data_IF_348355607673
#
_entry.id   IF_348355607673
#
_cell.length_a   1.000
_cell.length_b   1.000
_cell.length_c   1.000
_cell.angle_alpha   90.00
_cell.angle_beta   90.00
_cell.angle_gamma   90.00
#
_symmetry.space_group_name_H-M   'P 1'
#
loop_
_entity.id
_entity.type
_entity.pdbx_description
1 polymer ?
#
# COMPACT_ATOMS: atom_id res chain seq x y z
N UNK A 1 46.23 -6.65 39.83
CA UNK A 1 45.89 -6.37 38.23
C UNK A 1 44.57 -6.76 37.44
N UNK A 2 43.36 -5.53 37.60
CA UNK A 2 42.39 -6.40 36.83
C UNK A 2 42.39 -6.86 35.32
N UNK A 3 41.26 -7.39 35.08
CA UNK A 3 40.69 -7.90 33.63
C UNK A 3 39.89 -7.05 33.30
N UNK A 4 40.13 -6.35 32.30
CA UNK A 4 39.35 -5.32 31.48
C UNK A 4 37.85 -6.16 31.24
N UNK A 5 36.92 -5.72 31.38
CA UNK A 5 35.75 -5.70 31.04
C UNK A 5 35.45 -4.91 29.01
N UNK A 6 35.37 -5.57 28.35
CA UNK A 6 35.51 -4.54 27.15
C UNK A 6 33.85 -4.15 27.09
N UNK A 7 32.87 -3.13 27.04
CA UNK A 7 32.11 -2.93 26.82
C UNK A 7 30.93 -3.13 25.30
N UNK A 8 30.18 -4.22 25.60
CA UNK A 8 29.13 -4.20 24.63
C UNK A 8 28.30 -3.17 24.76
N UNK A 9 28.43 -2.25 24.39
CA UNK A 9 27.32 -1.15 24.13
C UNK A 9 27.78 -0.51 22.63
N UNK A 10 27.69 -0.93 21.43
CA UNK A 10 27.66 0.03 20.15
C UNK A 10 25.85 -0.48 19.41
N UNK A 11 24.86 0.59 19.69
CA UNK A 11 23.96 -0.19 19.02
C UNK A 11 24.49 -0.28 17.19
N UNK A 12 23.97 -1.65 16.71
CA UNK A 12 24.07 -1.65 15.13
C UNK A 12 23.31 -0.99 14.64
N UNK A 13 23.44 -0.21 13.47
CA UNK A 13 22.32 0.81 12.71
C UNK A 13 21.43 0.04 12.27
N UNK A 14 20.32 0.09 12.82
CA UNK A 14 18.96 -0.68 11.96
C UNK A 14 18.66 -0.26 10.98
N UNK A 15 18.38 -1.14 9.90
CA UNK A 15 18.39 -0.99 8.52
C UNK A 15 16.84 -0.10 7.82
N UNK A 16 16.67 1.07 7.14
CA UNK A 16 16.28 1.91 6.85
C UNK A 16 15.36 0.92 5.87
N UNK A 17 14.16 1.46 5.53
CA UNK A 17 13.36 0.80 4.22
C UNK A 17 13.50 0.94 3.22
N UNK A 18 14.47 2.13 2.68
CA UNK A 18 15.38 2.41 1.43
C UNK A 18 16.51 1.84 1.05
N UNK A 19 17.02 0.52 2.02
CA UNK A 19 18.42 -0.34 2.28
C UNK A 19 18.37 -1.26 1.69
N UNK A 20 16.22 -1.51 1.61
CA UNK A 20 15.78 -3.13 0.52
C UNK A 20 15.60 -2.87 -0.65
N UNK A 21 15.67 -1.52 -1.64
CA UNK A 21 15.14 -1.88 -2.71
C UNK A 21 16.58 -0.37 -3.79
N UNK A 22 17.54 -0.71 -3.20
CA UNK A 22 18.58 -0.03 -3.85
C UNK A 22 20.24 -0.40 -3.73
N UNK A 23 19.82 -1.37 -5.30
CA UNK A 23 21.79 -1.48 -5.89
C UNK A 23 21.92 -1.07 -7.20
N UNK A 24 23.04 -0.31 -6.98
CA UNK A 24 23.74 0.13 -8.22
C UNK A 24 23.07 0.90 -9.87
N UNK A 25 23.67 2.16 -9.49
CA UNK A 25 23.58 3.34 -10.70
C UNK A 25 24.68 3.12 -11.11
N UNK A 26 24.70 2.44 -12.57
CA UNK A 26 25.54 2.92 -13.39
C UNK A 26 25.65 4.28 -14.77
N UNK A 27 26.83 5.15 -14.14
CA UNK A 27 26.41 6.34 -15.57
C UNK A 27 26.98 6.04 -16.84
N UNK A 28 26.33 6.11 -18.09
CA UNK A 28 26.91 6.71 -18.47
C UNK A 28 26.28 7.64 -19.51
N UNK A 29 27.51 8.51 -19.97
CA UNK A 29 27.63 9.92 -20.17
C UNK A 29 27.20 9.76 -21.75
N UNK A 30 25.87 10.70 -22.49
CA UNK A 30 25.88 11.20 -23.73
C UNK A 30 26.78 12.41 -24.48
N UNK A 31 27.07 11.65 -25.49
CA UNK A 31 28.25 13.09 -26.62
C UNK A 31 26.57 13.44 -27.46
N UNK A 32 27.48 14.81 -27.49
CA UNK A 32 27.04 15.62 -28.30
C UNK A 32 27.22 16.38 -29.19
N UNK A 33 27.17 16.28 -30.59
CA UNK A 33 27.49 17.07 -31.91
C UNK A 33 26.42 18.22 -32.55
N UNK A 34 27.14 18.80 -32.76
CA UNK A 34 26.67 20.23 -33.71
C UNK A 34 26.25 20.44 -34.63
N UNK A 35 25.16 20.94 -35.30
CA UNK A 35 24.77 22.23 -36.12
C UNK A 35 25.31 22.18 -37.58
N UNK A 36 24.82 21.88 -38.80
CA UNK A 36 24.95 23.56 -39.49
C UNK A 36 23.88 23.19 -40.29
N UNK A 37 23.51 24.28 -41.02
CA UNK A 37 22.96 25.02 -41.95
C UNK A 37 23.50 24.45 -43.54
N UNK A 38 22.15 24.73 -44.39
CA UNK A 38 22.55 25.48 -45.91
C UNK A 38 20.88 26.20 -46.60
N UNK A 39 20.60 27.43 -46.94
CA UNK A 39 19.55 27.47 -47.78
C UNK A 39 20.09 28.05 -49.14
N UNK A 40 18.91 27.49 -50.32
CA UNK A 40 19.20 27.77 -51.18
C UNK A 40 18.05 26.97 -52.00
N UNK A 41 17.17 26.68 -52.99
CA UNK A 41 16.97 28.45 -53.98
C UNK A 41 15.36 28.34 -54.76
N UNK A 42 14.79 29.52 -54.87
CA UNK A 42 13.74 29.42 -55.57
C UNK A 42 13.55 29.64 -56.86
N UNK A 43 13.69 28.75 -57.73
CA UNK A 43 13.53 28.40 -59.18
C UNK A 43 13.01 27.19 -59.40
N UNK A 44 11.50 27.07 -59.63
CA UNK A 44 11.23 25.40 -59.72
C UNK A 44 9.66 25.21 -59.82
N UNK A 45 8.79 26.27 -59.51
CA UNK A 45 7.51 26.41 -59.21
C UNK A 45 6.33 25.77 -59.90
N UNK A 46 6.99 25.22 -61.26
CA UNK A 46 5.24 24.88 -62.11
C UNK A 46 5.18 23.71 -62.98
N UNK A 47 6.73 22.68 -62.74
CA UNK A 47 6.85 21.43 -62.78
C UNK A 47 5.83 20.58 -61.82
N UNK A 48 6.56 20.84 -60.54
CA UNK A 48 6.08 20.24 -59.08
C UNK A 48 5.24 19.89 -58.69
N UNK A 49 3.64 20.91 -58.98
CA UNK A 49 2.92 20.18 -58.79
C UNK A 49 2.07 19.13 -59.57
N UNK A 50 2.23 18.27 -60.87
CA UNK A 50 1.55 17.17 -60.96
C UNK A 50 2.57 16.41 -60.68
N UNK A 51 4.04 16.50 -60.12
CA UNK A 51 4.20 15.64 -59.13
C UNK A 51 3.91 15.20 -58.56
N UNK A 52 3.70 15.78 -57.04
CA UNK A 52 3.48 16.21 -55.78
C UNK A 52 1.64 15.42 -55.93
N UNK A 53 0.89 15.68 -56.88
CA UNK A 53 -0.21 15.30 -56.47
C UNK A 53 -0.29 13.78 -56.96
N UNK A 54 0.56 13.40 -58.05
CA UNK A 54 0.74 12.05 -57.98
C UNK A 54 1.63 11.10 -57.05
N UNK A 55 2.32 11.78 -56.50
CA UNK A 55 3.33 11.16 -55.50
C UNK A 55 2.14 11.39 -54.06
N UNK A 56 1.72 12.28 -53.87
CA UNK A 56 -0.05 11.96 -53.05
C UNK A 56 -0.50 11.07 -53.35
N UNK A 57 -1.29 11.37 -54.24
CA UNK A 57 -1.90 10.12 -54.64
C UNK A 57 -1.59 8.53 -54.63
N UNK A 58 -0.47 8.58 -54.65
CA UNK A 58 0.42 7.22 -54.65
C UNK A 58 0.79 7.08 -52.77
N UNK A 59 0.81 8.15 -52.32
CA UNK A 59 1.24 7.75 -50.87
C UNK A 59 -0.62 8.07 -50.34
N UNK A 60 -1.05 7.88 -50.43
CA UNK A 60 -2.90 7.66 -50.09
C UNK A 60 -3.29 6.22 -50.50
N UNK A 61 -2.39 6.02 -51.62
CA UNK A 61 -3.10 4.72 -52.04
C UNK A 61 -1.92 3.56 -51.71
N UNK A 62 -1.01 3.70 -51.10
CA UNK A 62 -0.20 3.48 -50.15
C UNK A 62 -0.09 3.46 -48.69
N UNK A 63 -0.74 4.12 -48.20
CA UNK A 63 -1.55 4.69 -46.70
C UNK A 63 -2.44 3.71 -46.81
N UNK A 64 -3.13 3.07 -47.52
CA UNK A 64 -4.49 2.02 -47.76
C UNK A 64 -3.99 0.61 -47.82
N UNK A 65 -2.29 0.20 -47.69
CA UNK A 65 -2.11 -1.23 -47.28
C UNK A 65 -2.15 -1.16 -45.82
N UNK A 66 -3.08 -1.74 -45.12
CA UNK A 66 -2.67 -1.87 -43.55
C UNK A 66 -1.50 -2.55 -43.32
N UNK A 67 -0.35 -1.59 -42.72
CA UNK A 67 1.12 -2.76 -42.26
C UNK A 67 0.50 -3.85 -41.79
N UNK A 68 0.94 -4.99 -42.34
CA UNK A 68 0.65 -6.24 -42.06
C UNK A 68 0.56 -6.06 -40.21
N UNK A 69 -0.62 -6.36 -39.89
CA UNK A 69 -0.24 -5.72 -38.26
C UNK A 69 0.55 -7.25 -37.96
N UNK A 70 1.63 -7.06 -37.03
CA UNK A 70 2.39 -7.91 -36.53
C UNK A 70 1.57 -8.71 -35.37
N UNK A 71 1.91 -9.84 -35.77
CA UNK A 71 0.69 -11.12 -34.76
C UNK A 71 0.57 -10.25 -33.21
N UNK A 72 -0.27 -10.28 -32.63
CA UNK A 72 -0.50 -10.38 -31.13
C UNK A 72 0.00 -11.15 -30.81
N UNK A 73 1.21 -10.98 -29.81
CA UNK A 73 2.18 -11.82 -29.12
C UNK A 73 1.59 -11.72 -27.31
N UNK A 74 1.40 -12.94 -26.86
CA UNK A 74 0.34 -13.05 -25.77
C UNK A 74 2.52 -13.41 -24.71
N UNK A 75 2.30 -12.70 -23.86
CA UNK A 75 3.68 -13.03 -22.89
C UNK A 75 3.06 -13.83 -21.89
N UNK A 76 3.66 -14.68 -20.72
CA UNK A 76 2.89 -15.24 -19.52
C UNK A 76 3.00 -14.23 -18.63
N UNK A 77 2.18 -13.82 -18.19
CA UNK A 77 1.65 -13.06 -17.06
C UNK A 77 2.33 -13.07 -15.87
N UNK A 78 2.62 -14.21 -15.27
CA UNK A 78 4.07 -14.89 -14.11
C UNK A 78 5.21 -15.75 -14.96
N UNK A 79 6.14 -14.93 -15.05
CA UNK A 79 7.51 -14.98 -15.73
C UNK A 79 8.81 -15.69 -14.57
N UNK A 80 8.48 -17.31 -14.94
CA UNK A 80 8.94 -18.47 -13.82
C UNK A 80 10.85 -17.75 -13.87
N UNK A 81 11.48 -16.70 -14.65
CA UNK A 81 12.65 -16.63 -14.37
C UNK A 81 12.72 -15.68 -13.04
N UNK A 82 11.71 -15.24 -12.70
CA UNK A 82 11.92 -14.28 -11.87
C UNK A 82 11.36 -15.02 -10.46
N UNK A 83 11.02 -16.12 -10.22
CA UNK A 83 10.89 -16.54 -9.22
C UNK A 83 10.85 -16.40 -8.12
N UNK A 84 12.38 -16.48 -7.84
CA UNK A 84 13.23 -16.40 -6.67
C UNK A 84 13.08 -15.21 -6.26
N UNK A 85 13.01 -13.83 -6.97
CA UNK A 85 12.86 -12.22 -6.30
C UNK A 85 11.52 -11.63 -7.03
N UNK A 86 10.54 -12.02 -6.88
CA UNK A 86 8.65 -12.19 -7.76
C UNK A 86 9.02 -10.79 -7.32
N UNK A 87 9.27 -9.48 -6.57
CA UNK A 87 8.76 -8.47 -6.53
C UNK A 87 10.07 -7.35 -7.04
N UNK A 88 11.53 -7.72 -7.14
CA UNK A 88 12.39 -7.15 -7.04
C UNK A 88 12.63 -6.49 -8.73
N UNK A 89 13.37 -5.64 -9.22
CA UNK A 89 13.12 -4.88 -10.67
C UNK A 89 11.99 -4.99 -11.30
N UNK A 90 12.03 -5.58 -12.63
CA UNK A 90 11.06 -6.23 -13.63
C UNK A 90 10.15 -7.03 -12.92
N UNK A 91 10.00 -7.80 -11.69
CA UNK A 91 8.98 -8.70 -11.12
C UNK A 91 8.67 -9.26 -12.45
N UNK A 92 7.87 -10.40 -11.27
CA UNK A 92 7.58 -11.87 -12.43
C UNK A 92 6.46 -11.39 -13.26
N UNK A 93 5.78 -10.34 -12.73
CA UNK A 93 4.41 -9.56 -13.39
C UNK A 93 4.51 -8.94 -14.58
N UNK A 94 4.08 -9.67 -15.72
CA UNK A 94 4.56 -8.47 -16.70
C UNK A 94 5.95 -8.31 -16.88
N UNK A 95 7.19 -9.00 -16.92
CA UNK A 95 8.06 -8.72 -16.64
C UNK A 95 8.80 -8.57 -17.54
N UNK A 96 7.89 -8.61 -19.29
CA UNK A 96 8.80 -7.80 -20.02
C UNK A 96 8.51 -6.09 -20.33
N UNK A 97 8.09 -5.72 -19.07
CA UNK A 97 7.64 -4.40 -19.47
C UNK A 97 8.78 -3.53 -18.29
N UNK A 98 9.13 -2.28 -18.86
CA UNK A 98 9.88 -1.65 -17.42
C UNK A 98 8.97 -0.67 -17.10
N UNK A 99 8.90 -0.36 -15.53
CA UNK A 99 7.93 0.24 -14.34
C UNK A 99 8.18 1.54 -15.01
N UNK A 100 7.10 2.55 -14.96
CA UNK A 100 7.19 4.17 -15.07
C UNK A 100 7.04 4.55 -13.80
N UNK A 101 8.57 5.89 -13.42
CA UNK A 101 8.94 6.07 -12.08
C UNK A 101 8.26 7.40 -11.93
N UNK A 102 7.85 8.05 -11.09
CA UNK A 102 7.70 9.17 -10.96
C UNK A 102 7.83 9.75 -9.37
N UNK A 103 8.72 10.98 -9.62
CA UNK A 103 8.98 11.06 -8.45
C UNK A 103 7.87 11.25 -7.03
N UNK A 104 8.50 9.91 -6.10
CA UNK A 104 8.25 10.26 -4.91
C UNK A 104 6.86 8.86 -4.98
N UNK A 105 6.70 8.58 -5.88
CA UNK A 105 5.07 7.80 -6.06
C UNK A 105 5.51 6.33 -6.15
N UNK A 106 5.25 5.31 -5.80
CA UNK A 106 4.81 4.23 -6.57
C UNK A 106 5.65 3.71 -8.23
N UNK A 107 6.36 2.81 -7.93
CA UNK A 107 6.22 2.30 -9.56
C UNK A 107 4.93 1.85 -10.02
N UNK A 108 4.60 2.06 -11.67
CA UNK A 108 3.29 1.49 -11.78
C UNK A 108 3.74 1.77 -13.80
N UNK A 109 2.86 0.93 -13.81
CA UNK A 109 2.80 0.57 -15.90
C UNK A 109 1.36 1.32 -16.18
N UNK A 110 1.09 2.32 -17.00
CA UNK A 110 0.22 2.80 -17.37
C UNK A 110 -0.48 2.70 -19.22
N UNK A 111 -1.65 2.30 -19.69
CA UNK A 111 -1.96 1.64 -20.61
C UNK A 111 -2.81 2.94 -20.80
N UNK A 112 -3.50 3.26 -22.41
CA UNK A 112 -2.04 3.53 -23.18
C UNK A 112 -1.04 4.79 -22.66
N UNK A 113 -0.26 4.44 -23.19
CA UNK A 113 0.89 5.50 -22.41
C UNK A 113 2.13 5.72 -23.84
N UNK A 114 2.93 6.72 -24.01
CA UNK A 114 4.29 6.84 -24.53
C UNK A 114 4.88 5.39 -24.20
N UNK A 115 5.28 5.02 -22.99
CA UNK A 115 6.22 3.76 -23.07
C UNK A 115 5.44 2.98 -23.27
N UNK A 116 4.31 2.33 -23.90
CA UNK A 116 3.65 1.32 -24.44
C UNK A 116 3.29 1.50 -26.14
N UNK A 117 3.57 2.62 -26.33
CA UNK A 117 3.24 3.04 -27.84
C UNK A 117 2.24 3.04 -28.26
N UNK A 118 1.51 4.17 -26.99
CA UNK A 118 0.03 4.04 -27.04
C UNK A 118 -1.09 2.82 -27.55
N UNK A 119 -0.37 1.91 -27.20
CA UNK A 119 -0.93 0.15 -27.26
C UNK A 119 -2.40 0.06 -25.70
N UNK A 120 -2.88 -0.89 -25.92
CA UNK A 120 -4.26 -1.18 -25.14
C UNK A 120 -3.16 -2.11 -24.29
N UNK A 121 -3.58 -2.69 -22.94
CA UNK A 121 -3.17 -3.89 -22.27
C UNK A 121 -4.61 -4.64 -22.53
N UNK A 122 -4.12 -5.90 -23.03
CA UNK A 122 -5.20 -7.06 -22.96
C UNK A 122 -4.71 -8.45 -22.33
N UNK A 123 -5.30 -9.01 -21.13
CA UNK A 123 -5.29 -10.14 -20.03
C UNK A 123 -6.06 -11.40 -20.62
N UNK A 124 -5.26 -11.95 -20.75
CA UNK A 124 -6.04 -13.65 -21.22
C UNK A 124 -5.55 -14.72 -20.18
N UNK A 125 -6.77 -15.56 -19.57
CA UNK A 125 -6.89 -16.31 -18.83
C UNK A 125 -7.26 -16.02 -17.88
N UNK A 126 -7.84 -16.40 -16.90
CA UNK A 126 -8.57 -17.02 -15.46
C UNK A 126 -8.43 -17.89 -14.50
N UNK A 127 -6.75 -18.24 -14.58
CA UNK A 127 -6.62 -19.91 -13.47
C UNK A 127 -6.60 -18.71 -12.10
N UNK A 128 -6.61 -19.13 -11.03
CA UNK A 128 -7.17 -18.59 -9.89
C UNK A 128 -5.87 -19.77 -9.00
N UNK A 129 -5.21 -20.41 -9.51
CA UNK A 129 -4.70 -21.84 -8.53
C UNK A 129 -3.22 -21.75 -9.36
N UNK A 130 -3.05 -21.57 -10.30
CA UNK A 130 -1.88 -21.50 -11.75
C UNK A 130 -1.50 -19.99 -12.29
N UNK A 131 -1.15 -19.57 -11.73
CA UNK A 131 -0.59 -18.04 -12.58
C UNK A 131 0.28 -18.04 -13.84
N UNK A 132 1.20 -19.28 -14.08
CA UNK A 132 1.65 -19.35 -15.25
C UNK A 132 0.24 -19.65 -16.30
N UNK A 133 -0.75 -19.64 -16.01
CA UNK A 133 -1.78 -19.80 -17.52
C UNK A 133 -2.79 -18.88 -17.31
N UNK A 134 -1.97 -17.37 -16.98
CA UNK A 134 -2.43 -16.46 -17.42
C UNK A 134 -1.65 -15.68 -18.30
N UNK A 135 -2.05 -14.67 -19.23
CA UNK A 135 -0.81 -13.91 -20.18
C UNK A 135 -1.15 -12.68 -20.25
N UNK A 136 -0.68 -11.90 -20.89
CA UNK A 136 -0.94 -10.24 -21.27
C UNK A 136 -0.33 -10.29 -22.68
N UNK A 137 -1.02 -9.44 -23.32
CA UNK A 137 -0.45 -8.49 -24.71
C UNK A 137 -0.71 -6.99 -24.61
N UNK A 138 0.20 -6.37 -25.76
CA UNK A 138 -0.33 -4.80 -25.85
C UNK A 138 -0.49 -5.33 -27.41
N UNK A 139 -1.85 -4.40 -27.53
CA UNK A 139 -2.80 -4.28 -28.63
C UNK A 139 -2.80 -2.89 -29.02
N UNK A 140 -2.75 -2.37 -30.38
CA UNK A 140 -3.10 -1.18 -30.92
C UNK A 140 -4.64 -1.27 -30.77
N UNK A 141 -5.17 -0.10 -30.46
CA UNK A 141 -6.82 -0.10 -30.30
C UNK A 141 -7.44 -0.17 -31.36
N UNK A 142 -7.09 0.12 -33.15
CA UNK A 142 -7.76 -0.66 -34.37
C UNK A 142 -7.88 -1.81 -34.96
N UNK A 143 -6.53 -2.60 -33.74
CA UNK A 143 -6.49 -3.99 -34.27
C UNK A 143 -6.36 -5.07 -32.69
N UNK A 144 -7.44 -5.14 -32.55
CA UNK A 144 -7.42 -6.08 -31.04
C UNK A 144 -7.50 -7.31 -31.46
N UNK A 145 -7.06 -8.65 -30.29
CA UNK A 145 -6.76 -9.80 -30.72
C UNK A 145 -8.54 -10.26 -31.12
N UNK A 146 -8.05 -11.82 -31.59
CA UNK A 146 -9.54 -11.98 -31.94
C UNK A 146 -10.43 -12.77 -30.51
N UNK A 147 -11.73 -12.03 -30.60
CA UNK A 147 -12.40 -12.58 -29.46
C UNK A 147 -12.31 -11.57 -28.32
N UNK A 148 -11.60 -10.53 -28.91
CA UNK A 148 -11.21 -9.40 -27.96
C UNK A 148 -12.50 -8.93 -26.99
N UNK A 149 -12.95 -8.46 -26.04
CA UNK A 149 -13.79 -7.50 -25.42
C UNK A 149 -13.01 -6.40 -24.89
N UNK A 150 -13.62 -5.20 -25.03
CA UNK A 150 -12.76 -3.97 -24.90
C UNK A 150 -13.67 -3.36 -23.87
N UNK A 151 -13.21 -3.34 -22.52
CA UNK A 151 -13.71 -2.75 -21.52
C UNK A 151 -13.18 -1.08 -21.49
N UNK A 152 -14.65 -0.36 -20.87
CA UNK A 152 -14.31 0.90 -21.17
C UNK A 152 -14.19 1.68 -19.47
N UNK A 153 -13.45 2.31 -19.76
CA UNK A 153 -12.85 3.24 -18.51
C UNK A 153 -11.78 3.04 -17.64
N UNK A 154 -11.35 3.33 -16.74
CA UNK A 154 -10.24 2.92 -15.98
C UNK A 154 -10.30 1.54 -15.22
N UNK A 155 -9.16 1.01 -15.11
CA UNK A 155 -9.17 -0.25 -14.70
C UNK A 155 -7.79 -0.16 -13.96
N UNK A 156 -8.06 -0.61 -12.60
CA UNK A 156 -6.70 -0.88 -11.78
C UNK A 156 -7.02 -2.07 -12.05
N UNK A 157 -5.46 -2.50 -12.36
CA UNK A 157 -4.46 -3.58 -12.07
C UNK A 157 -3.33 -4.64 -10.99
N UNK A 158 -3.79 -4.99 -10.13
CA UNK A 158 -2.47 -5.33 -8.86
C UNK A 158 -2.40 -6.51 -9.22
N UNK A 159 -1.08 -7.04 -8.79
CA UNK A 159 -0.39 -8.22 -8.81
C UNK A 159 0.18 -7.86 -7.63
N UNK A 160 0.07 -9.16 -6.61
CA UNK A 160 0.81 -8.78 -5.41
C UNK A 160 0.95 -9.83 -4.63
N UNK A 161 2.61 -9.94 -4.25
CA UNK A 161 2.73 -11.09 -3.57
C UNK A 161 2.16 -11.57 -2.43
N UNK A 162 1.63 -11.16 -1.83
CA UNK A 162 0.70 -11.18 -0.27
C UNK A 162 -0.76 -11.51 -0.99
N UNK A 163 -1.78 -12.11 -0.30
CA UNK A 163 -3.47 -12.04 -0.91
C UNK A 163 -4.36 -10.83 -0.24
N UNK A 164 -5.45 -10.55 -0.87
CA UNK A 164 -6.22 -9.72 -0.08
C UNK A 164 -6.94 -9.88 0.82
N UNK A 165 -6.71 -10.90 1.44
CA UNK A 165 -7.54 -11.80 2.68
C UNK A 165 -7.06 -11.39 3.73
N UNK A 166 -5.54 -10.72 4.31
CA UNK A 166 -5.62 -10.44 5.40
C UNK A 166 -5.17 -9.06 4.94
N UNK A 167 -5.81 -8.39 6.40
CA UNK A 167 -5.42 -6.56 6.41
C UNK A 167 -4.69 -6.07 5.80
N UNK A 168 -3.47 -6.71 6.43
CA UNK A 168 -2.34 -5.48 6.67
C UNK A 168 -1.79 -5.87 4.81
N UNK A 169 -1.81 -7.42 4.68
CA UNK A 169 -2.01 -7.56 2.66
C UNK A 169 -2.34 -6.57 1.96
N UNK A 170 -4.11 -7.43 1.91
CA UNK A 170 -4.45 -6.22 1.26
C UNK A 170 -4.51 -4.68 1.39
N UNK A 171 -4.04 -4.15 2.63
CA UNK A 171 -4.17 -2.46 2.80
C UNK A 171 -2.66 -2.29 1.85
N UNK A 172 -1.48 -2.92 1.70
CA UNK A 172 -0.54 -2.44 0.96
C UNK A 172 -0.63 -2.78 -0.62
N UNK A 173 -1.76 -3.67 -1.05
CA UNK A 173 -1.48 -4.00 -2.18
C UNK A 173 -2.58 -2.29 -2.98
N UNK A 174 -3.58 -2.06 -2.18
CA UNK A 174 -4.48 -0.82 -2.52
C UNK A 174 -3.58 0.52 -2.26
N UNK A 175 -2.90 0.54 -1.06
CA UNK A 175 -2.21 1.87 -1.04
C UNK A 175 -1.82 2.55 -1.96
N UNK A 176 -0.97 1.98 -3.17
CA UNK A 176 -0.34 2.60 -4.39
C UNK A 176 -1.23 3.08 -5.41
N UNK A 177 -2.73 2.38 -5.29
CA UNK A 177 -3.23 3.20 -6.35
C UNK A 177 -4.31 4.18 -5.41
N UNK A 178 -4.24 4.19 -4.22
CA UNK A 178 -4.99 5.45 -3.08
C UNK A 178 -3.94 6.73 -3.21
N UNK A 179 -2.60 6.02 -3.77
CA UNK A 179 -1.52 7.32 -3.98
C UNK A 179 -1.94 8.06 -5.03
N UNK A 180 -1.84 6.98 -6.53
CA UNK A 180 -2.20 7.36 -7.98
C UNK A 180 -3.69 8.17 -7.71
N UNK A 181 -4.63 7.64 -7.28
CA UNK A 181 -5.92 8.63 -7.00
C UNK A 181 -5.70 9.78 -6.98
N UNK A 182 -4.99 10.21 -5.69
CA UNK A 182 -5.05 11.06 -4.92
C UNK A 182 -4.07 12.41 -5.64
N UNK A 183 -2.94 12.02 -7.07
CA UNK A 183 -2.32 12.18 -7.68
C UNK A 183 -3.17 12.78 -8.95
N UNK A 184 -4.06 12.03 -9.48
CA UNK A 184 -4.58 12.06 -10.62
C UNK A 184 -6.27 12.75 -10.18
N UNK A 185 -6.27 13.87 -9.65
CA UNK A 185 -7.51 14.44 -9.89
C UNK A 185 -8.61 13.52 -9.31
N UNK A 186 -8.15 12.83 -8.05
CA UNK A 186 -9.35 12.10 -7.92
C UNK A 186 -9.76 10.77 -8.68
N UNK A 187 -9.17 10.50 -9.75
CA UNK A 187 -9.85 9.55 -10.93
C UNK A 187 -10.01 8.21 -10.31
N UNK A 188 -11.40 7.53 -10.51
CA UNK A 188 -11.53 6.56 -9.68
C UNK A 188 -11.85 5.08 -10.70
N UNK A 189 -11.09 3.95 -10.47
CA UNK A 189 -11.21 2.83 -11.74
C UNK A 189 -13.13 2.19 -11.76
N UNK A 190 -13.19 2.15 -12.82
CA UNK A 190 -14.72 1.52 -12.92
C UNK A 190 -14.40 -0.36 -12.51
N UNK A 191 -13.17 -0.48 -12.68
CA UNK A 191 -13.04 -2.18 -12.28
C UNK A 191 -11.91 -2.39 -11.51
N UNK A 192 -11.73 -2.96 -10.79
CA UNK A 192 -10.28 -3.83 -9.86
C UNK A 192 -10.06 -5.25 -10.35
N UNK A 193 -9.14 -5.29 -11.16
CA UNK A 193 -8.40 -6.68 -11.97
C UNK A 193 -7.42 -7.17 -10.79
N UNK A 194 -7.58 -8.07 -10.05
CA UNK A 194 -6.49 -8.55 -8.90
C UNK A 194 -5.82 -9.94 -9.00
N UNK A 195 -4.50 -9.53 -9.01
CA UNK A 195 -3.60 -11.55 -9.00
C UNK A 195 -3.10 -11.41 -7.99
N UNK A 196 -2.65 -12.43 -7.64
CA UNK A 196 -1.92 -12.77 -6.29
C UNK A 196 -1.32 -13.95 -7.14
N UNK A 197 0.12 -13.12 -6.73
CA UNK A 197 1.00 -14.25 -7.47
C UNK A 197 0.89 -14.90 -9.05
N UNK A 198 0.33 -14.03 -9.82
CA UNK A 198 -0.09 -13.95 -10.84
C UNK A 198 -1.86 -15.40 -11.39
N UNK A 199 -2.16 -15.12 -10.33
CA UNK A 199 -3.40 -15.99 -9.98
C UNK A 199 -4.85 -15.03 -10.12
N UNK A 200 -5.51 -15.16 -10.88
CA UNK A 200 -6.62 -14.43 -10.41
C UNK A 200 -7.51 -14.08 -8.88
N UNK A 201 -8.00 -13.10 -9.06
CA UNK A 201 -8.74 -13.09 -7.21
C UNK A 201 -9.49 -12.16 -7.92
N UNK A 202 -10.99 -12.99 -6.92
CA UNK A 202 -12.22 -12.24 -7.90
C UNK A 202 -13.04 -11.87 -6.21
N UNK A 203 -12.16 -11.84 -5.11
CA UNK A 203 -12.51 -11.30 -3.73
C UNK A 203 -11.41 -10.58 -3.23
N UNK A 204 -11.77 -9.83 -2.35
CA UNK A 204 -10.60 -9.39 -0.86
C UNK A 204 -12.03 -9.66 0.39
N UNK A 205 -11.00 -9.37 1.42
CA UNK A 205 -11.26 -8.52 2.39
C UNK A 205 -12.58 -7.93 2.56
N UNK A 206 -13.47 -8.41 3.39
CA UNK A 206 -14.76 -7.28 3.90
C UNK A 206 -13.90 -6.06 4.29
N UNK A 207 -12.94 -5.83 5.05
CA UNK A 207 -12.58 -4.86 5.45
C UNK A 207 -11.65 -4.30 4.65
N UNK A 208 -10.95 -4.54 3.82
CA UNK A 208 -10.25 -4.18 2.01
C UNK A 208 -11.39 -3.38 1.68
N UNK A 209 -12.46 -3.95 1.15
CA UNK A 209 -13.68 -3.58 0.42
C UNK A 209 -14.16 -1.90 0.85
N UNK A 210 -14.37 -2.05 2.21
CA UNK A 210 -14.91 -1.09 3.21
C UNK A 210 -14.28 0.06 2.94
N UNK A 211 -12.86 0.03 3.42
CA UNK A 211 -11.72 1.02 2.71
C UNK A 211 -11.64 1.95 2.03
N UNK A 212 -11.54 0.95 1.06
CA UNK A 212 -11.61 1.38 -1.00
C UNK A 212 -13.20 2.46 -1.07
N UNK A 213 -14.21 1.53 -0.35
CA UNK A 213 -15.08 2.18 -0.46
C UNK A 213 -15.57 3.30 0.21
N UNK A 214 -14.66 3.50 1.15
CA UNK A 214 -15.04 4.80 2.11
C UNK A 214 -14.00 6.24 1.74
N UNK A 215 -13.20 5.32 1.15
CA UNK A 215 -11.94 6.60 0.46
C UNK A 215 -12.76 6.77 -1.40
N UNK A 216 -13.28 6.14 -1.75
CA UNK A 216 -13.47 6.90 -3.18
C UNK A 216 -14.80 7.07 -3.50
N UNK A 217 -16.06 6.45 -2.31
CA UNK A 217 -17.51 6.23 -1.99
C UNK A 217 -18.11 5.46 -2.86
N UNK A 218 -17.94 4.40 -3.48
CA UNK A 218 -18.58 3.44 -4.57
C UNK A 218 -17.58 1.84 -3.76
N UNK A 219 -18.35 1.25 -4.06
CA UNK A 219 -17.94 -0.61 -3.69
C UNK A 219 -17.21 -0.55 -4.78
N UNK A 220 -16.40 -1.62 -4.60
CA UNK A 220 -15.06 -1.84 -5.30
C UNK A 220 -15.41 -3.54 -6.40
N UNK A 221 -16.09 -3.08 -7.65
CA UNK A 221 -16.23 -3.58 -8.21
C UNK A 221 -15.15 -4.48 -9.09
N UNK A 222 -14.61 -5.89 -8.06
CA UNK A 222 -13.83 -6.60 -8.72
C UNK A 222 -14.20 -7.32 -10.01
N UNK A 223 -13.37 -7.81 -11.06
CA UNK A 223 -13.61 -8.37 -12.15
C UNK A 223 -13.34 -9.72 -12.50
N UNK A 224 -14.03 -10.48 -12.35
CA UNK A 224 -14.15 -12.24 -12.25
C UNK A 224 -14.40 -13.02 -13.77
N UNK A 225 -14.12 -12.22 -15.21
CA UNK A 225 -14.42 -12.29 -16.15
C UNK A 225 -15.39 -13.76 -16.39
N UNK A 226 -16.64 -14.11 -15.27
CA UNK A 226 -17.48 -14.78 -15.18
C UNK A 226 -18.15 -14.93 -16.81
N UNK A 227 -18.64 -13.65 -17.31
CA UNK A 227 -19.06 -13.30 -18.96
C UNK A 227 -18.32 -13.83 -20.33
N UNK A 228 -17.18 -14.22 -19.60
CA UNK A 228 -16.07 -14.29 -20.93
C UNK A 228 -16.52 -15.64 -21.76
N UNK A 229 -16.71 -15.71 -22.44
CA UNK A 229 -16.16 -17.12 -23.79
C UNK A 229 -14.32 -16.68 -23.55
N UNK A 230 -14.07 -17.56 -24.07
CA UNK A 230 -12.39 -17.88 -24.28
C UNK A 230 -11.67 -16.72 -25.00
N UNK A 231 -12.07 -16.02 -25.36
CA UNK A 231 -11.36 -14.56 -25.71
C UNK A 231 -10.37 -13.71 -24.81
N UNK A 232 -9.68 -12.68 -25.01
CA UNK A 232 -9.20 -11.84 -24.42
C UNK A 232 -9.82 -10.57 -23.70
N UNK A 233 -9.54 -9.95 -22.61
CA UNK A 233 -9.99 -8.52 -21.92
C UNK A 233 -8.99 -7.84 -22.32
N UNK A 234 -9.71 -6.46 -23.08
CA UNK A 234 -8.45 -5.31 -23.22
C UNK A 234 -9.09 -3.86 -22.62
N UNK A 235 -8.05 -3.30 -21.91
CA UNK A 235 -8.82 -2.24 -21.60
C UNK A 235 -8.60 -0.80 -21.99
N UNK A 236 -9.09 -0.07 -21.96
CA UNK A 236 -9.66 1.41 -22.95
C UNK A 236 -8.33 2.37 -21.99
N UNK A 237 -8.50 2.04 -20.32
CA UNK A 237 -7.16 2.67 -20.05
C UNK A 237 -7.18 1.39 -18.79
N UNK A 238 -5.62 1.07 -18.40
CA UNK A 238 -5.17 0.76 -17.08
C UNK A 238 -4.49 1.15 -16.73
N UNK A 239 -4.32 0.79 -15.18
CA UNK A 239 -3.18 1.31 -14.17
C UNK A 239 -2.64 0.29 -13.49
N UNK A 240 -1.02 -0.03 -13.64
CA UNK A 240 -1.02 -1.77 -12.90
C UNK A 240 0.26 -1.32 -11.77
N UNK A 241 0.17 -2.24 -10.89
CA UNK A 241 0.79 -2.11 -10.01
C UNK A 241 1.27 -3.08 -9.20
N UNK A 242 2.32 -3.36 -9.18
CA UNK A 242 3.47 -5.11 -9.25
C UNK A 242 4.09 -4.74 -7.79
N UNK A 243 4.28 -3.92 -7.08
CA UNK A 243 5.66 -3.83 -6.05
C UNK A 243 4.81 -2.98 -4.76
N UNK A 244 3.50 -3.18 -4.35
CA UNK A 244 3.13 -3.30 -3.28
C UNK A 244 3.45 -1.24 -3.58
N UNK A 245 3.76 -1.25 -2.17
CA UNK A 245 4.39 0.75 -1.42
C UNK A 245 5.42 0.72 -2.51
N UNK A 246 6.30 0.10 -3.03
CA UNK A 246 7.03 -0.03 -3.30
C UNK A 246 8.11 1.33 -3.23
N UNK A 247 9.10 1.94 -4.14
CA UNK A 247 9.63 3.12 -4.13
C UNK A 247 9.21 4.22 -3.21
N UNK A 248 7.52 3.89 -3.11
CA UNK A 248 6.91 5.17 -2.99
C UNK A 248 7.57 5.98 -1.23
N UNK A 249 7.93 7.64 -1.39
CA UNK A 249 8.58 8.15 -0.64
C UNK A 249 7.57 8.18 0.99
N UNK A 250 8.33 8.50 2.01
CA UNK A 250 7.65 8.65 3.18
C UNK A 250 6.64 9.76 3.45
N UNK A 251 7.25 10.66 2.68
CA UNK A 251 6.31 12.11 2.92
C UNK A 251 5.41 11.71 2.10
N UNK A 252 5.22 10.86 1.03
CA UNK A 252 4.16 10.59 0.08
C UNK A 252 3.01 9.87 0.55
N UNK A 253 3.35 8.39 1.04
CA UNK A 253 3.03 7.58 2.22
C UNK A 253 1.68 8.41 2.87
N UNK A 254 2.42 9.28 3.49
CA UNK A 254 2.15 9.84 5.04
C UNK A 254 0.45 10.64 4.46
N UNK A 255 0.93 11.25 3.54
CA UNK A 255 -0.11 12.34 2.34
C UNK A 255 -1.68 10.92 2.22
N UNK A 256 -0.75 9.78 1.71
CA UNK A 256 -1.96 9.35 1.04
C UNK A 256 -2.81 8.11 2.42
N UNK A 257 -2.36 8.07 3.48
CA UNK A 257 -2.31 7.55 4.94
C UNK A 257 -3.50 8.25 5.78
N UNK A 258 -3.32 9.87 5.33
CA UNK A 258 -3.91 10.73 6.24
C UNK A 258 -5.20 10.70 4.97
N UNK A 259 -4.73 11.05 4.00
CA UNK A 259 -6.41 10.58 2.83
C UNK A 259 -7.53 9.69 3.10
N UNK A 260 -6.65 8.46 3.26
CA UNK A 260 -7.59 7.19 3.82
C UNK A 260 -8.21 7.66 4.83
N UNK A 261 -7.52 7.60 6.05
CA UNK A 261 -8.28 8.02 7.34
C UNK A 261 -9.08 9.25 7.39
N UNK A 262 -8.78 10.43 6.71
CA UNK A 262 -9.85 11.35 6.40
C UNK A 262 -10.97 11.04 6.14
N UNK A 263 -10.95 10.12 4.97
CA UNK A 263 -12.22 9.87 4.05
C UNK A 263 -12.80 8.76 4.82
N UNK A 264 -12.46 7.46 5.58
CA UNK A 264 -12.79 7.01 6.39
C UNK A 264 -13.65 7.45 7.36
N UNK A 265 -13.54 8.59 8.13
CA UNK A 265 -14.24 9.32 9.34
C UNK A 265 -15.10 10.00 8.35
N UNK A 266 -15.05 10.71 7.37
CA UNK A 266 -16.64 10.91 6.55
C UNK A 266 -17.45 10.10 6.63
N UNK A 267 -16.85 8.92 5.74
CA UNK A 267 -17.61 7.62 5.49
C UNK A 267 -18.29 7.22 6.44
N UNK A 268 -17.73 7.12 7.83
CA UNK A 268 -18.66 6.70 8.60
C UNK A 268 -19.36 7.51 9.83
N UNK A 269 -19.19 8.55 9.33
CA UNK A 269 -19.95 9.98 9.85
C UNK A 269 -19.11 10.66 11.04
N UNK A 270 -18.10 10.72 11.30
CA UNK A 270 -17.54 11.32 12.16
C UNK A 270 -17.15 12.28 11.65
N UNK A 271 -16.52 13.00 12.76
CA UNK A 271 -15.63 14.48 12.68
C UNK A 271 -14.07 14.27 12.42
N UNK A 272 -13.76 14.68 11.47
CA UNK A 272 -12.28 15.60 11.44
C UNK A 272 -11.36 15.17 12.39
N UNK A 273 -10.95 14.34 13.71
CA UNK A 273 -10.24 14.33 14.52
C UNK A 273 -10.95 14.00 16.11
N UNK A 274 -10.70 13.70 16.89
CA UNK A 274 -11.22 12.83 18.39
C UNK A 274 -11.68 14.19 18.74
N UNK A 275 -13.06 13.86 20.29
CA UNK A 275 -13.10 14.85 20.70
C UNK A 275 -12.47 15.23 21.99
N UNK A 276 -11.47 14.58 21.93
CA UNK A 276 -10.90 15.00 23.17
C UNK A 276 -10.45 15.85 23.58
N UNK A 277 -10.25 16.88 24.68
CA UNK A 277 -9.74 18.15 25.16
C UNK A 277 -8.51 18.42 25.42
N UNK A 278 -7.76 19.55 25.76
CA UNK A 278 -6.85 19.80 26.09
C UNK A 278 -6.36 18.86 27.26
N UNK A 279 -5.41 18.20 27.45
CA UNK A 279 -4.63 17.69 28.06
C UNK A 279 -5.33 15.97 28.63
N UNK A 280 -6.26 15.40 28.15
CA UNK A 280 -6.94 14.49 27.96
C UNK A 280 -6.41 13.40 27.04
N UNK A 281 -5.82 12.00 27.66
CA UNK A 281 -5.03 11.23 27.35
C UNK A 281 -6.22 10.06 27.10
N UNK A 282 -6.16 9.36 25.99
CA UNK A 282 -7.54 8.07 25.88
C UNK A 282 -6.24 6.73 25.35
N UNK A 283 -6.26 6.51 26.41
CA UNK A 283 -5.54 4.60 25.94
C UNK A 283 -6.50 3.54 25.22
N UNK A 284 -6.34 2.87 24.12
CA UNK A 284 -6.85 1.55 23.97
C UNK A 284 -5.86 0.57 24.49
N UNK A 285 -6.61 -0.30 24.88
CA UNK A 285 -6.01 -1.69 25.09
C UNK A 285 -6.79 -2.68 23.87
N UNK A 286 -6.24 -2.68 22.89
CA UNK A 286 -7.20 -3.60 21.60
C UNK A 286 -6.69 -4.81 22.26
N UNK A 287 -7.57 -5.73 22.40
CA UNK A 287 -7.04 -7.32 22.97
C UNK A 287 -7.46 -7.98 21.64
N UNK A 288 -6.79 -9.37 22.15
CA UNK A 288 -7.08 -10.75 20.92
C UNK A 288 -7.49 -11.75 21.63
N UNK A 289 -8.20 -12.75 21.04
CA UNK A 289 -8.79 -14.10 21.05
C UNK A 289 -7.84 -15.09 20.57
N UNK A 290 -7.49 -15.91 21.56
CA UNK A 290 -6.68 -17.11 20.74
C UNK A 290 -5.27 -16.71 20.63
N UNK A 291 -5.04 -16.89 18.99
CA UNK A 291 -3.68 -16.93 19.34
C UNK A 291 -3.19 -15.41 19.38
N UNK A 292 -1.73 -15.38 20.20
CA UNK A 292 -1.42 -14.07 20.66
C UNK A 292 -2.52 -13.38 21.72
N UNK A 293 -3.35 -13.92 22.48
CA UNK A 293 -4.19 -13.24 23.71
C UNK A 293 -3.13 -13.19 24.20
N UNK A 294 -2.92 -12.53 25.62
CA UNK A 294 -2.53 -12.18 26.62
C UNK A 294 -2.68 -13.88 27.59
N UNK A 295 -1.47 -14.10 28.37
CA UNK A 295 -1.98 -15.37 29.28
C UNK A 295 -2.70 -15.03 30.71
N UNK A 296 -2.17 -13.74 31.07
CA UNK A 296 -3.07 -12.86 32.31
C UNK A 296 -3.27 -11.99 31.39
N UNK A 297 -4.32 -11.58 30.93
CA UNK A 297 -4.95 -10.63 30.44
C UNK A 297 -5.70 -9.26 31.55
N UNK A 298 -5.77 -10.01 32.93
CA UNK A 298 -6.33 -9.51 33.72
C UNK A 298 -5.06 -8.20 34.65
N UNK A 299 -3.95 -9.11 34.83
CA UNK A 299 -3.23 -8.61 34.68
C UNK A 299 -2.86 -7.09 34.36
N UNK A 300 -2.12 -7.54 32.83
CA UNK A 300 -2.41 -6.67 31.63
C UNK A 300 -3.22 -5.28 31.82
N UNK A 301 -4.47 -6.02 32.18
CA UNK A 301 -5.66 -4.24 32.16
C UNK A 301 -5.30 -3.78 33.39
N UNK A 302 -5.16 -4.30 34.55
CA UNK A 302 -5.11 -3.77 36.01
C UNK A 302 -3.50 -2.72 35.61
N UNK A 303 -2.53 -2.88 35.09
CA UNK A 303 -1.43 -2.53 34.96
C UNK A 303 -1.85 -0.98 34.34
N UNK A 304 -2.52 -1.41 33.33
CA UNK A 304 -3.04 -0.06 32.20
C UNK A 304 -3.85 0.86 32.93
N UNK A 305 -4.80 0.09 33.55
CA UNK A 305 -5.40 0.76 34.66
C UNK A 305 -5.06 1.86 35.82
N UNK A 306 -4.27 1.12 36.39
CA UNK A 306 -3.19 1.70 37.38
C UNK A 306 -2.30 2.82 36.81
N UNK A 307 -1.88 2.69 35.89
CA UNK A 307 -1.21 4.11 35.22
C UNK A 307 -2.05 4.99 35.09
N UNK A 308 -3.14 5.04 33.94
CA UNK A 308 -3.83 5.67 33.54
C UNK A 308 -4.84 6.63 34.53
N UNK A 309 -5.42 5.78 35.75
CA UNK A 309 -5.19 6.92 37.20
C UNK A 309 -4.48 7.58 38.05
N UNK A 310 -3.01 7.27 37.68
CA UNK A 310 -2.10 8.63 38.34
C UNK A 310 -2.00 9.44 37.13
N UNK A 311 -2.80 9.84 35.63
CA UNK A 311 -2.63 10.83 35.08
C UNK A 311 -4.10 11.73 35.21
N UNK A 312 -4.44 12.75 35.23
CA UNK A 312 -5.36 13.94 35.39
C UNK A 312 -5.96 13.49 33.60
N UNK A 313 -7.55 13.49 33.76
CA UNK A 313 -8.04 13.10 32.71
C UNK A 313 -7.67 12.23 31.58
N UNK A 314 -7.04 11.24 31.93
CA UNK A 314 -6.45 9.90 31.67
C UNK A 314 -7.97 8.72 31.42
N UNK A 315 -8.13 8.14 30.26
CA UNK A 315 -9.57 7.28 30.21
C UNK A 315 -8.96 6.05 29.58
N UNK A 316 -9.63 4.95 30.09
CA UNK A 316 -8.85 3.44 29.65
C UNK A 316 -9.44 3.05 28.80
N UNK A 317 -9.92 2.66 27.38
CA UNK A 317 -10.84 2.07 26.72
C UNK A 317 -10.07 0.37 26.32
N UNK A 318 -11.24 -0.39 26.76
CA UNK A 318 -10.59 -2.19 26.25
C UNK A 318 -12.01 -2.66 25.25
N UNK A 319 -10.91 -2.79 23.97
CA UNK A 319 -11.88 -3.58 22.92
C UNK A 319 -11.45 -4.90 22.36
N UNK A 320 -11.95 -5.70 21.78
CA UNK A 320 -11.63 -6.79 20.72
C UNK A 320 -11.70 -6.47 19.45
N UNK A 321 -11.06 -7.01 18.77
CA UNK A 321 -11.16 -6.40 17.01
C UNK A 321 -11.57 -7.06 16.38
N UNK A 322 -12.19 -8.74 16.79
CA UNK A 322 -12.84 -9.67 16.42
C UNK A 322 -14.62 -9.04 16.21
N UNK A 323 -15.37 -7.99 17.62
CA UNK A 323 -16.09 -7.58 17.30
C UNK A 323 -16.87 -6.20 17.37
N UNK A 324 -15.90 -5.79 15.86
CA UNK A 324 -15.95 -4.52 15.37
C UNK A 324 -15.61 -4.17 13.93
N UNK A 325 -17.44 -3.74 13.72
CA UNK A 325 -16.65 -3.49 12.42
C UNK A 325 -16.17 -2.54 11.97
N UNK A 326 -16.07 -2.05 10.42
CA UNK A 326 -15.19 -1.07 9.78
C UNK A 326 -15.15 0.05 10.49
N UNK A 327 -16.73 0.43 10.85
CA UNK A 327 -16.56 1.67 11.19
C UNK A 327 -16.57 2.26 12.93
N UNK A 328 -17.12 0.71 13.40
CA UNK A 328 -16.29 1.23 14.89
C UNK A 328 -14.73 0.79 15.43
N UNK A 329 -14.10 0.31 13.92
CA UNK A 329 -12.64 0.19 14.45
C UNK A 329 -12.53 2.17 13.86
N UNK A 330 -13.47 2.40 13.17
CA UNK A 330 -12.09 4.09 12.69
C UNK A 330 -12.97 5.18 13.70
N UNK A 331 -14.29 4.36 14.32
CA UNK A 331 -14.12 5.40 15.88
C UNK A 331 -13.71 5.16 16.99
N UNK A 332 -13.02 4.32 17.05
CA UNK A 332 -12.25 3.64 18.31
C UNK A 332 -11.03 3.91 17.83
N UNK A 333 -10.27 3.97 16.50
CA UNK A 333 -9.04 4.71 16.41
C UNK A 333 -9.37 6.26 16.51
N UNK A 334 -10.00 6.84 16.34
CA UNK A 334 -10.26 8.16 16.09
C UNK A 334 -10.69 8.53 17.58
N UNK A 335 -10.79 7.69 18.86
CA UNK A 335 -11.12 7.81 20.23
C UNK A 335 -9.86 7.68 20.59
N UNK A 336 -8.48 7.02 20.12
CA UNK A 336 -7.45 6.67 20.75
C UNK A 336 -5.93 7.43 20.84
N UNK A 337 -5.71 8.01 21.58
CA UNK A 337 -4.61 8.70 21.51
C UNK A 337 -3.07 7.75 21.64
N UNK A 338 -3.36 6.71 22.86
CA UNK A 338 -2.34 5.58 22.77
C UNK A 338 -2.96 4.20 22.41
N UNK A 339 -2.63 3.36 21.33
CA UNK A 339 -2.90 1.99 20.75
C UNK A 339 -2.08 1.00 22.08
N UNK A 340 -2.75 -0.06 22.55
CA UNK A 340 -1.28 -1.02 23.15
C UNK A 340 -2.31 -2.65 22.62
N UNK A 341 -1.61 -2.65 21.69
CA UNK A 341 -2.51 -4.60 20.82
C UNK A 341 -0.88 -5.65 20.93
N UNK A 342 -1.43 -6.47 21.07
CA UNK A 342 -0.79 -7.88 20.29
C UNK A 342 -0.84 -7.27 18.63
N UNK A 343 0.84 -8.22 18.30
CA UNK A 343 0.86 -7.86 17.10
C UNK A 343 0.21 -8.51 16.27
N UNK A 344 -0.56 -8.04 15.10
CA UNK A 344 -0.89 -8.65 14.39
C UNK A 344 -2.09 -8.29 13.30
N UNK A 345 -2.14 -8.48 12.23
CA UNK A 345 -3.68 -7.96 11.25
C UNK A 345 -4.77 -7.06 11.93
N UNK A 346 -4.82 -7.38 13.14
CA UNK A 346 -6.18 -6.45 13.54
C UNK A 346 -5.53 -5.08 13.93
N UNK A 347 -4.35 -4.90 14.23
CA UNK A 347 -3.23 -3.66 14.43
C UNK A 347 -3.18 -3.06 13.15
N UNK A 348 -3.89 -3.12 12.16
CA UNK A 348 -3.10 -2.74 10.80
C UNK A 348 -4.16 -1.37 10.19
N UNK A 349 -5.48 -1.33 11.56
CA UNK A 349 -6.26 -0.50 11.71
C UNK A 349 -5.87 1.22 12.12
N UNK A 350 -4.41 0.66 12.93
CA UNK A 350 -3.91 2.06 13.61
C UNK A 350 -3.77 3.49 12.69
N UNK A 351 -3.29 3.03 11.50
CA UNK A 351 -3.58 4.42 10.46
C UNK A 351 -4.94 5.23 10.55
N UNK A 352 -5.58 4.84 10.92
CA UNK A 352 -7.25 5.46 11.06
C UNK A 352 -6.75 6.39 12.56
N UNK A 353 -5.87 6.40 13.36
CA UNK A 353 -5.99 7.22 14.23
C UNK A 353 -5.17 8.23 14.79
N UNK A 354 -5.09 9.57 14.85
CA UNK A 354 -4.91 10.89 14.89
C UNK A 354 -2.85 10.68 14.42
N UNK A 355 -2.33 12.12 13.71
CA UNK A 355 -1.03 12.10 13.53
C UNK A 355 -0.53 12.11 15.24
N UNK A 356 0.58 11.74 15.49
CA UNK A 356 1.44 12.02 16.69
C UNK A 356 0.44 11.06 17.39
N UNK A 357 -0.45 10.18 17.58
CA UNK A 357 -1.02 9.01 18.69
C UNK A 357 0.16 8.28 18.48
N UNK A 358 0.42 7.41 19.19
CA UNK A 358 1.60 6.09 20.02
C UNK A 358 0.77 4.90 19.30
N UNK A 359 1.60 3.98 19.29
CA UNK A 359 1.23 2.56 19.03
C UNK A 359 2.40 1.61 20.12
N UNK A 360 1.78 1.34 20.85
CA UNK A 360 2.87 0.06 21.94
C UNK A 360 2.12 -1.34 21.84
N UNK A 361 3.29 -2.30 21.03
CA UNK A 361 2.75 -3.68 20.22
C UNK A 361 3.38 -5.02 21.61
N UNK A 362 2.59 -5.82 21.46
CA UNK A 362 3.33 -6.69 22.09
C UNK A 362 3.24 -8.19 21.31
N UNK A 363 4.62 -9.07 21.83
CA UNK A 363 4.89 -10.07 21.11
C UNK A 363 5.12 -11.51 21.77
N UNK A 364 4.73 -12.40 21.21
CA UNK A 364 4.76 -13.79 22.26
C UNK A 364 6.54 -13.94 22.17
N UNK A 365 6.78 -14.93 22.46
CA UNK A 365 8.18 -15.54 22.61
C UNK A 365 8.34 -16.11 20.91
N UNK A 366 9.92 -15.80 20.88
CA UNK A 366 10.39 -16.49 19.68
C UNK A 366 10.02 -16.12 18.23
N UNK A 367 9.13 -14.57 18.10
CA UNK A 367 9.14 -13.73 17.19
C UNK A 367 10.21 -13.42 16.58
N UNK A 368 11.20 -12.71 17.39
CA UNK A 368 12.17 -11.71 16.60
C UNK A 368 12.95 -12.69 16.55
N UNK A 369 13.30 -14.03 16.98
CA UNK A 369 13.67 -14.49 16.36
C UNK A 369 14.15 -15.29 14.61
N UNK A 370 12.30 -16.08 14.53
CA UNK A 370 11.90 -15.85 13.10
C UNK A 370 11.18 -15.07 12.41
N UNK A 371 10.80 -14.21 12.73
CA UNK A 371 9.56 -13.50 12.06
C UNK A 371 10.28 -12.51 11.09
N UNK A 372 11.47 -12.69 10.27
CA UNK A 372 12.34 -11.90 9.52
C UNK A 372 12.29 -10.06 9.61
N UNK A 373 11.44 -9.95 8.45
CA UNK A 373 10.94 -8.44 8.52
C UNK A 373 9.69 -8.40 8.59
N UNK A 374 8.70 -9.36 9.14
CA UNK A 374 7.25 -9.27 9.57
C UNK A 374 7.26 -8.45 11.21
N UNK A 375 8.43 -8.61 11.34
CA UNK A 375 8.28 -7.69 13.08
C UNK A 375 8.43 -6.15 13.03
N UNK A 376 8.33 -5.65 11.94
CA UNK A 376 8.82 -4.44 11.32
C UNK A 376 7.66 -4.00 10.70
N UNK A 377 6.35 -4.49 10.53
CA UNK A 377 5.77 -4.49 9.61
C UNK A 377 4.67 -3.35 10.24
N UNK A 378 3.93 -3.18 11.46
CA UNK A 378 3.36 -2.37 12.19
C UNK A 378 4.11 -1.27 12.73
N UNK A 379 5.47 -0.97 12.76
CA UNK A 379 6.57 0.18 12.65
C UNK A 379 6.53 0.81 11.45
N UNK A 380 6.25 0.11 10.73
CA UNK A 380 6.35 0.55 9.34
C UNK A 380 5.01 1.48 8.44
N UNK A 381 3.88 0.82 9.64
CA UNK A 381 2.63 1.70 9.11
C UNK A 381 2.77 2.54 10.15
N UNK A 382 3.02 2.93 11.14
CA UNK A 382 2.97 3.76 12.11
C UNK A 382 3.77 4.78 11.69
N UNK A 383 4.92 4.89 11.43
CA UNK A 383 5.71 5.63 10.47
C UNK A 383 5.39 6.13 9.58
N UNK A 384 4.23 5.23 8.32
CA UNK A 384 3.75 5.62 7.15
C UNK A 384 2.56 6.45 7.47
N UNK A 385 1.81 6.32 8.65
CA UNK A 385 0.65 6.96 9.43
C UNK A 385 0.86 8.38 9.86
N UNK A 386 2.39 8.79 10.12
CA UNK A 386 2.72 9.83 11.48
C UNK A 386 2.47 9.53 12.65
N UNK A 387 2.42 8.47 12.67
CA UNK A 387 2.34 8.28 14.29
C UNK A 387 3.68 7.37 14.57
N UNK A 388 3.64 7.67 16.06
CA UNK A 388 4.51 7.68 17.36
C UNK A 388 4.42 5.68 17.41
N UNK A 389 5.73 4.86 17.11
CA UNK A 389 6.06 3.39 17.61
C UNK A 389 7.00 3.74 18.85
N UNK A 390 6.14 3.42 19.91
CA UNK A 390 6.51 3.46 21.39
C UNK A 390 7.20 2.35 21.90
N UNK A 391 8.00 1.24 20.65
CA UNK A 391 8.67 0.11 21.46
C UNK A 391 7.73 -1.26 21.04
N UNK A 392 8.19 -2.19 21.38
CA UNK A 392 7.61 -3.30 21.28
C UNK A 392 8.12 -4.17 22.35
N UNK A 393 7.16 -5.14 23.50
CA UNK A 393 7.34 -5.78 24.35
C UNK A 393 7.55 -6.70 23.61
N UNK A 394 8.70 -8.04 23.67
CA UNK A 394 8.58 -9.29 23.52
C UNK A 394 8.61 -10.55 24.68
N UNK A 395 8.08 -11.14 24.73
CA UNK A 395 7.72 -12.04 25.90
C UNK A 395 9.09 -12.69 25.72
N UNK A 396 9.82 -12.66 27.22
CA UNK A 396 11.35 -13.92 27.38
C UNK A 396 10.75 -15.21 27.35
N UNK A 397 9.24 -15.01 28.39
CA UNK A 397 9.09 -16.30 29.14
C UNK A 397 7.91 -17.23 28.41
N UNK A 398 8.15 -18.12 27.60
CA UNK A 398 7.11 -19.10 26.65
C UNK A 398 7.69 -20.58 26.85
N UNK A 399 6.88 -21.31 26.16
CA UNK A 399 7.38 -22.82 25.69
C UNK A 399 8.35 -22.81 25.00
N UNK A 400 9.41 -23.25 24.66
CA UNK A 400 10.43 -23.63 23.90
C UNK A 400 9.26 -24.89 22.48
N UNK A 401 9.90 -24.58 21.54
CA UNK A 401 9.74 -24.72 20.46
C UNK A 401 9.84 -26.63 20.74
N UNK A 402 8.93 -27.63 19.96
CA UNK A 402 9.26 -29.03 20.51
C UNK A 402 9.45 -29.09 19.02
N UNK A 403 10.05 -28.58 17.92
CA UNK A 403 10.98 -29.39 17.10
C UNK A 403 12.09 -28.18 16.39
N UNK A 404 12.95 -29.33 16.25
CA UNK A 404 13.83 -29.16 15.61
C UNK A 404 14.11 -27.92 14.48
N UNK A 405 13.09 -28.01 13.43
CA UNK A 405 13.61 -26.86 12.16
C UNK A 405 12.71 -25.67 12.84
N UNK A 406 13.40 -24.80 12.40
CA UNK A 406 12.71 -23.31 12.70
C UNK A 406 11.65 -23.18 11.65
N UNK A 407 11.49 -24.13 10.37
CA UNK A 407 10.03 -23.32 9.67
C UNK A 407 8.80 -23.56 10.52
N UNK A 408 8.85 -24.81 11.49
CA UNK A 408 7.74 -25.70 12.26
C UNK A 408 7.71 -24.45 13.40
N UNK A 409 8.82 -24.41 13.83
CA UNK A 409 9.50 -23.38 15.52
C UNK A 409 8.09 -21.71 14.63
N UNK A 410 8.29 -21.23 13.72
CA UNK A 410 7.79 -20.12 13.35
C UNK A 410 6.32 -20.29 13.63
N UNK A 411 5.58 -20.77 13.09
CA UNK A 411 4.03 -20.95 13.41
C UNK A 411 3.68 -20.99 14.92
N UNK A 412 4.45 -22.48 15.83
CA UNK A 412 4.15 -22.55 16.82
C UNK A 412 4.27 -20.98 17.72
N UNK A 413 5.14 -20.37 17.54
CA UNK A 413 5.73 -19.20 18.31
C UNK A 413 4.63 -17.99 17.88
N UNK A 414 4.20 -17.85 16.92
CA UNK A 414 3.61 -17.04 15.91
C UNK A 414 2.25 -16.84 16.49
N UNK A 415 1.50 -18.18 16.68
CA UNK A 415 0.52 -18.49 17.72
C UNK A 415 0.29 -18.53 19.30
N UNK A 416 1.66 -18.84 20.01
CA UNK A 416 1.53 -18.65 21.09
C UNK A 416 0.61 -17.52 22.09
N UNK A 417 0.67 -17.44 23.02
CA UNK A 417 0.24 -17.09 23.97
C UNK A 417 0.94 -15.61 24.90
N UNK A 418 0.68 -14.52 25.03
CA UNK A 418 1.65 -13.37 25.15
C UNK A 418 1.69 -13.83 27.08
N UNK A 419 2.91 -13.79 27.33
CA UNK A 419 3.36 -13.35 29.03
C UNK A 419 3.72 -12.08 28.95
N UNK A 420 3.40 -11.46 30.27
CA UNK A 420 3.94 -9.88 30.63
C UNK A 420 4.34 -9.99 31.80
N UNK A 421 5.03 -8.60 32.19
CA UNK A 421 5.90 -8.15 33.08
C UNK A 421 5.19 -7.17 33.91
N UNK A 422 4.76 -7.00 35.37
CA UNK A 422 4.06 -5.55 35.70
C UNK A 422 5.14 -4.79 35.87
N UNK A 423 6.07 -4.69 36.21
CA UNK A 423 7.47 -3.98 36.65
C UNK A 423 7.52 -3.63 35.64
N UNK A 424 7.84 -3.66 34.02
CA UNK A 424 8.28 -3.72 32.67
C UNK A 424 6.96 -2.64 32.55
N UNK A 425 5.87 -3.40 32.40
CA UNK A 425 4.93 -2.79 31.29
C UNK A 425 3.98 -1.46 32.57
N UNK A 426 4.15 -1.52 33.82
CA UNK A 426 4.17 -0.32 34.50
C UNK A 426 4.66 0.65 34.66
N UNK A 427 5.94 0.82 34.13
CA UNK A 427 7.16 1.83 33.84
C UNK A 427 6.80 2.18 32.14
N UNK A 428 6.72 1.05 31.24
CA UNK A 428 6.75 1.53 29.85
C UNK A 428 5.25 2.33 29.69
N UNK A 429 4.17 1.79 30.32
CA UNK A 429 3.40 2.57 30.32
C UNK A 429 2.86 3.63 30.87
N UNK A 430 3.37 3.97 32.14
CA UNK A 430 3.51 5.26 32.83
C UNK A 430 4.47 6.62 31.88
N UNK A 431 5.59 5.96 31.66
CA UNK A 431 6.36 6.82 30.43
C UNK A 431 5.70 7.39 29.40
N UNK A 432 4.78 6.10 28.61
CA UNK A 432 4.10 6.30 27.30
C UNK A 432 2.83 7.91 27.25
N UNK A 433 1.94 7.40 28.39
CA UNK A 433 0.69 8.02 28.91
C UNK A 433 1.54 9.23 29.57
N UNK A 434 2.56 10.30 30.59
CA UNK A 434 3.03 11.26 30.31
C UNK A 434 3.68 12.10 28.83
N UNK A 435 4.99 11.56 28.34
CA UNK A 435 4.94 11.63 27.03
C UNK A 435 3.56 12.02 26.37
N UNK A 436 2.62 11.53 26.29
CA UNK A 436 1.49 11.91 25.51
C UNK A 436 0.30 13.14 25.73
N UNK A 437 0.53 12.94 27.07
CA UNK A 437 -0.07 14.05 28.09
C UNK A 437 0.84 15.19 27.92
N UNK A 438 2.13 15.53 28.06
CA UNK A 438 2.84 16.62 27.81
C UNK A 438 3.12 16.78 26.59
N UNK A 439 2.60 16.57 25.67
CA UNK A 439 2.46 16.52 24.20
C UNK A 439 1.22 17.43 23.87
N UNK A 440 0.18 16.93 24.25
CA UNK A 440 -1.01 17.54 24.10
C UNK A 440 -1.10 19.02 25.16
N UNK A 441 -0.54 19.15 25.57
CA UNK A 441 0.20 20.50 26.47
C UNK A 441 0.40 21.34 26.00
N UNK A 442 1.29 20.87 24.55
CA UNK A 442 2.05 22.23 23.83
C UNK A 442 0.80 22.50 22.70
N UNK A 443 1.42 24.10 21.84
CA UNK A 443 0.78 25.18 21.05
C UNK A 443 1.21 24.07 19.40
N UNK A 444 2.05 22.81 19.60
CA UNK A 444 2.04 22.48 18.15
C UNK A 444 1.17 21.63 18.28
N UNK A 445 0.06 20.93 19.27
CA UNK A 445 -1.05 19.88 19.57
C UNK A 445 -2.24 20.52 19.34
N UNK A 446 -2.40 21.89 19.62
CA UNK A 446 -3.12 22.70 19.69
C UNK A 446 -3.91 23.13 18.16
N UNK A 447 -2.64 23.73 17.57
CA UNK A 447 -2.42 24.04 15.84
C UNK A 447 -3.09 22.78 15.21
N UNK A 448 -2.31 22.05 15.33
CA UNK A 448 -2.53 20.09 14.75
C UNK A 448 -3.91 19.89 14.86
N UNK A 449 -4.59 19.95 16.37
CA UNK A 449 -5.88 19.92 16.09
C UNK A 449 -6.92 20.98 15.34
N UNK A 450 -6.39 22.27 15.19
CA UNK A 450 -7.32 23.20 14.64
C UNK A 450 -7.44 22.98 13.35
N UNK A 451 -6.43 22.50 12.45
CA UNK A 451 -5.91 22.81 11.36
C UNK A 451 -6.87 21.25 10.71
N UNK A 452 -6.40 19.95 11.42
CA UNK A 452 -7.69 18.63 11.65
C UNK A 452 -9.27 19.04 10.61
N UNK A 453 -9.38 20.13 12.09
CA UNK A 453 -11.12 20.66 12.39
C UNK A 453 -11.64 21.70 11.09
N UNK A 454 -11.01 22.44 10.60
CA UNK A 454 -10.51 22.87 9.25
C UNK A 454 -10.57 22.50 8.11
N UNK A 455 -9.29 21.47 7.62
CA UNK A 455 -9.09 20.65 6.29
C UNK A 455 -10.40 19.68 5.93
N UNK A 456 -10.60 20.14 4.69
CA UNK A 456 -11.53 19.04 4.34
C UNK A 456 -10.63 18.09 3.51
N UNK A 457 -11.02 16.69 3.52
CA UNK A 457 -10.28 15.60 3.03
C UNK A 457 -9.48 15.68 1.66
N UNK A 458 -8.15 15.47 1.10
CA UNK A 458 -7.97 14.72 -0.13
C UNK A 458 -9.31 14.44 -0.54
N UNK A 459 -9.24 14.64 -1.89
CA UNK A 459 -10.45 14.12 -2.80
C UNK A 459 -12.11 13.93 -2.46
N UNK A 460 -12.44 14.88 -1.09
CA UNK A 460 -13.74 15.53 -1.27
C UNK A 460 -14.14 16.34 -2.15
N UNK A 461 -15.55 15.47 -2.98
CA UNK A 461 -15.99 16.44 -3.64
C UNK A 461 -16.53 18.16 -3.17
N UNK A 462 -16.37 19.06 -3.79
CA UNK A 462 -16.41 20.16 -3.99
C UNK A 462 -18.03 20.25 -3.77
N UNK A 463 -18.44 20.52 -2.69
CA UNK A 463 -19.84 20.48 -2.70
C UNK A 463 -20.30 21.48 -3.76
N UNK A 464 -20.72 21.14 -4.96
CA UNK A 464 -21.41 22.21 -6.21
C UNK A 464 -22.20 23.20 -5.46
N UNK A 465 -22.03 24.83 -5.26
CA UNK A 465 -22.60 25.45 -5.52
C UNK A 465 -23.16 25.74 -6.41
N UNK A 466 -24.51 24.81 -6.59
CA UNK A 466 -25.55 24.96 -7.87
C UNK A 466 -26.09 26.29 -7.36
N UNK A 467 -25.70 27.51 -8.21
CA UNK A 467 -26.30 28.73 -8.02
C UNK A 467 -26.91 28.98 -9.54
#
# INVERSE_FOLDING_TARGET
MPIKIENINKPRSEPNMDDYCSTRRKKFSLFSSSHSTSRFSVYGLISSACILTLFQIHMLLFSRRQPNASPITFLPLKDLRFAATPMDGSTWFMSALNDTHEAGEAEHLLFPSYASHHKLLCLAGRDRSNGTRNSYALAPRGSLPEGAKLLKGISFVSDSYYDYENLWHGLSAVVPFMAWHGRKRCEKPERWVLYHRGELRVQMSPWVSSLIEAVLGEEPRIEDYAEAGDGPYCFEKAVVFRHNEGEMKGKRKEMVYEMMRCKSRVSCGLLNGGEGGEGVVRVTLLLRTGARSFKDEKGVLNVFHSECRKVDRCRLTVARSDNLTFCDQVKLMTETDILASPHGAQLTNMFLMDRNSSVMEFFPKGWKQLAGAGQFVFRWIAIAAGIRHQGAWHDPVGDPCPYADNSRCFPFYKNGRIGHDDAYLTNWTSRVIRETRDYKLTDGYRTTRRRLRTETCLCSAKEGRRS
#
